data_IF_458690251262
#
_entry.id   IF_458690251262
#
_cell.length_a   1.000
_cell.length_b   1.000
_cell.length_c   1.000
_cell.angle_alpha   90.00
_cell.angle_beta   90.00
_cell.angle_gamma   90.00
#
_symmetry.space_group_name_H-M   'P 1'
#
loop_
_entity.id
_entity.type
_entity.pdbx_description
1 polymer ?
#
# COMPACT_ATOMS: atom_id res chain seq x y z
N UNK A 1 5.42 -11.15 -10.94
CA UNK A 1 4.54 -11.17 -10.95
C UNK A 1 4.46 -10.21 -9.58
N UNK A 2 3.60 -9.40 -8.94
CA UNK A 2 3.68 -8.47 -8.31
C UNK A 2 2.89 -9.55 -7.10
N UNK A 3 3.15 -9.04 -5.77
CA UNK A 3 2.84 -10.28 -4.87
C UNK A 3 1.52 -10.24 -4.56
N UNK A 4 0.38 -10.34 -4.49
CA UNK A 4 -1.12 -9.58 -3.38
C UNK A 4 -1.25 -10.74 -1.82
N UNK A 5 -1.94 -9.90 -1.19
CA UNK A 5 -2.28 -10.56 -0.12
C UNK A 5 -3.03 -10.43 0.74
N UNK A 6 -4.02 -10.91 1.22
CA UNK A 6 -5.60 -10.44 1.83
C UNK A 6 -5.31 -9.80 3.02
N UNK A 7 -5.73 -8.82 3.22
CA UNK A 7 -5.26 -7.66 4.65
C UNK A 7 -6.48 -8.41 5.45
N UNK A 8 -5.53 -8.17 6.73
CA UNK A 8 -6.81 -8.54 8.08
C UNK A 8 -7.73 -7.15 8.36
N UNK A 9 -8.22 -6.56 7.71
CA UNK A 9 -9.02 -5.52 7.69
C UNK A 9 -9.64 -5.64 8.52
N UNK A 10 -10.32 -6.86 9.31
CA UNK A 10 -11.08 -7.21 10.82
C UNK A 10 -10.49 -6.41 11.69
N UNK A 11 -9.35 -6.62 11.98
CA UNK A 11 -8.24 -6.02 12.87
C UNK A 11 -8.12 -4.29 13.14
N UNK A 12 -8.52 -3.59 12.27
CA UNK A 12 -8.84 -1.96 12.00
C UNK A 12 -10.12 -1.66 13.02
N UNK A 13 -9.86 -0.33 13.58
CA UNK A 13 -11.19 0.26 14.12
C UNK A 13 -11.90 1.13 13.30
N UNK A 14 -13.05 1.40 13.76
CA UNK A 14 -14.23 1.63 12.30
C UNK A 14 -13.99 2.91 11.91
N UNK A 15 -13.30 3.58 12.67
CA UNK A 15 -12.68 5.06 11.99
C UNK A 15 -11.16 4.61 10.47
N UNK A 16 -10.49 3.84 10.81
CA UNK A 16 -9.35 3.12 10.27
C UNK A 16 -9.76 2.87 8.83
N UNK A 17 -11.28 1.51 8.71
CA UNK A 17 -11.65 0.90 7.62
C UNK A 17 -12.90 2.17 7.08
N UNK A 18 -13.05 2.90 7.76
CA UNK A 18 -13.64 3.91 6.58
C UNK A 18 -12.65 5.08 5.73
N UNK A 19 -11.45 5.28 6.62
CA UNK A 19 -10.58 5.72 5.76
C UNK A 19 -9.60 5.24 4.61
N UNK A 20 -9.84 3.76 4.82
CA UNK A 20 -9.14 2.69 3.94
C UNK A 20 -9.13 2.88 2.27
N UNK A 21 -10.43 3.19 1.93
CA UNK A 21 -10.43 2.98 0.33
C UNK A 21 -9.65 4.49 -0.07
N UNK A 22 -9.73 5.78 0.86
CA UNK A 22 -9.09 7.02 0.56
C UNK A 22 -7.41 7.02 0.66
N UNK A 23 -6.58 5.60 1.27
CA UNK A 23 -5.43 5.42 0.96
C UNK A 23 -4.94 5.11 -0.40
N UNK A 24 -6.05 4.69 -1.40
CA UNK A 24 -5.39 3.84 -2.65
C UNK A 24 -4.54 4.93 -3.47
N UNK A 25 -4.70 6.24 -3.06
CA UNK A 25 -3.37 6.92 -3.84
C UNK A 25 -1.63 6.58 -3.56
N UNK A 26 -1.56 6.21 -2.34
CA UNK A 26 -0.42 6.33 -1.61
C UNK A 26 0.72 5.66 -2.45
N UNK A 27 0.01 4.88 -3.47
CA UNK A 27 1.15 3.93 -4.25
C UNK A 27 1.56 4.58 -5.15
N UNK A 28 0.76 5.53 -6.14
CA UNK A 28 1.20 6.36 -6.98
C UNK A 28 1.70 7.46 -6.42
N UNK A 29 1.56 7.90 -5.28
CA UNK A 29 2.30 9.00 -4.92
C UNK A 29 3.79 8.58 -4.39
N UNK A 30 3.87 7.18 -4.85
CA UNK A 30 5.67 6.54 -3.99
C UNK A 30 5.68 5.80 -2.95
N UNK A 31 4.47 5.94 -1.79
CA UNK A 31 4.12 5.43 -0.46
C UNK A 31 4.63 3.98 -0.42
N UNK A 32 5.01 3.53 0.32
CA UNK A 32 4.76 2.04 0.92
C UNK A 32 4.88 2.56 2.44
N UNK A 33 3.54 1.57 2.61
CA UNK A 33 2.99 1.24 4.34
C UNK A 33 3.86 0.43 4.97
N UNK A 34 4.62 1.01 6.17
CA UNK A 34 5.44 0.29 6.96
C UNK A 34 5.20 0.13 8.09
N UNK A 35 5.94 0.22 9.58
CA UNK A 35 5.94 -0.11 10.64
C UNK A 35 4.61 -1.27 11.49
N UNK A 36 4.06 -0.67 12.39
CA UNK A 36 3.28 -2.02 12.89
C UNK A 36 1.81 -2.18 12.18
N UNK A 37 0.91 -1.02 11.59
CA UNK A 37 -0.13 -1.77 11.13
C UNK A 37 0.12 -2.64 10.07
N UNK A 38 1.67 -2.50 9.33
CA UNK A 38 1.70 -3.02 7.97
C UNK A 38 1.79 -4.40 8.37
N UNK A 39 2.53 -4.85 9.73
CA UNK A 39 2.82 -6.24 10.32
C UNK A 39 1.06 -6.78 10.23
N UNK A 40 0.22 -5.99 11.55
CA UNK A 40 -1.34 -6.09 11.75
C UNK A 40 -2.01 -6.31 10.33
N UNK A 41 -1.72 -5.69 9.45
CA UNK A 41 -2.30 -5.98 8.23
C UNK A 41 -2.27 -7.29 7.51
N UNK A 42 -0.75 -8.00 7.80
CA UNK A 42 -0.56 -9.45 7.64
C UNK A 42 -0.76 -10.57 8.39
N UNK A 43 -1.11 -9.94 9.44
CA UNK A 43 -1.12 -11.42 10.45
C UNK A 43 -2.29 -11.41 11.79
N UNK A 44 -2.88 -10.11 11.47
CA UNK A 44 -4.15 -10.00 12.59
C UNK A 44 -4.08 -10.24 13.89
N UNK A 45 -2.75 -10.17 14.50
CA UNK A 45 -2.63 -10.62 15.56
C UNK A 45 -2.35 -9.43 17.06
N UNK A 46 -2.72 -8.25 16.29
CA UNK A 46 -2.79 -7.04 17.24
C UNK A 46 -3.95 -6.04 16.39
N UNK A 47 -4.78 -5.45 17.28
CA UNK A 47 -5.31 -4.26 16.87
C UNK A 47 -3.96 -2.91 16.56
N UNK A 48 -3.91 -2.24 15.41
CA UNK A 48 -3.24 -1.11 15.21
C UNK A 48 -3.73 0.30 14.74
N UNK A 49 -3.31 1.24 15.22
CA UNK A 49 -4.36 2.74 15.16
C UNK A 49 -3.61 3.19 14.00
N UNK A 50 -2.52 3.61 13.76
CA UNK A 50 -1.82 4.38 12.73
C UNK A 50 -1.82 3.65 11.16
N UNK A 51 -1.48 4.74 10.59
CA UNK A 51 -0.59 4.36 9.05
C UNK A 51 0.85 5.21 8.79
N UNK A 52 1.54 4.54 8.56
CA UNK A 52 2.96 5.39 8.96
C UNK A 52 3.63 4.92 7.30
N UNK A 53 3.67 5.96 6.32
CA UNK A 53 3.90 5.58 5.10
C UNK A 53 5.09 6.38 4.47
N UNK A 54 6.21 5.33 4.12
CA UNK A 54 7.31 5.83 3.96
C UNK A 54 7.72 5.87 2.27
N UNK A 55 8.72 6.54 1.97
CA UNK A 55 9.35 7.09 0.60
C UNK A 55 10.54 7.44 0.65
N UNK A 56 11.06 7.13 0.28
CA UNK A 56 12.69 7.71 -0.58
C UNK A 56 12.74 9.35 -0.82
N UNK A 57 11.96 9.69 -1.50
CA UNK A 57 11.45 10.61 -2.29
C UNK A 57 11.32 12.02 -0.95
N UNK A 58 11.42 12.98 -0.78
CA UNK A 58 11.02 14.47 -0.07
C UNK A 58 9.41 14.15 -0.66
N UNK A 59 8.92 14.33 0.70
CA UNK A 59 7.62 15.12 0.66
C UNK A 59 7.30 16.35 -0.06
N UNK A 60 6.56 16.22 -0.77
CA UNK A 60 5.94 17.24 -2.04
C UNK A 60 4.15 17.77 -0.99
N UNK A 61 4.50 18.75 -0.03
CA UNK A 61 3.33 18.53 0.68
C UNK A 61 2.07 18.67 -0.61
N UNK A 62 2.13 19.41 -1.23
CA UNK A 62 1.13 20.23 -2.51
C UNK A 62 0.50 19.07 -2.97
N UNK A 63 1.93 17.92 -3.64
CA UNK A 63 0.93 16.63 -3.95
C UNK A 63 0.49 15.61 -3.39
N UNK A 64 0.78 15.79 -1.73
CA UNK A 64 0.29 14.97 -0.90
C UNK A 64 -1.38 15.76 -0.14
N UNK A 65 -1.35 16.58 -0.45
CA UNK A 65 -2.90 17.74 0.12
C UNK A 65 -3.73 16.89 -1.61
N UNK A 66 -3.50 17.13 -2.51
CA UNK A 66 -4.03 17.52 -3.83
C UNK A 66 -4.02 15.36 -3.82
N UNK A 67 -3.31 14.58 -3.53
CA UNK A 67 -3.64 12.90 -3.58
C UNK A 67 -4.70 12.76 -2.30
N UNK A 68 -4.73 12.91 -1.38
CA UNK A 68 -5.56 12.64 -0.16
C UNK A 68 -6.36 13.87 0.20
N UNK A 69 -7.87 13.73 0.21
CA UNK A 69 -8.56 14.73 -0.08
C UNK A 69 -9.62 14.66 1.89
N UNK A 70 -8.89 13.88 2.46
CA UNK A 70 -8.55 13.73 4.05
C UNK A 70 -8.39 15.09 4.74
N UNK A 71 -6.78 15.47 3.70
CA UNK A 71 -6.00 16.15 4.53
C UNK A 71 -6.63 17.59 4.66
N UNK A 72 -7.62 18.02 3.85
CA UNK A 72 -8.23 19.68 3.98
C UNK A 72 -8.76 19.06 5.61
N UNK A 73 -9.38 18.64 5.82
CA UNK A 73 -10.28 18.47 7.53
C UNK A 73 -9.24 17.60 8.23
N UNK A 74 -7.81 17.31 8.30
CA UNK A 74 -6.64 16.70 9.05
C UNK A 74 -6.37 17.67 9.72
N UNK A 75 -5.86 17.29 11.22
CA UNK A 75 -5.51 18.68 12.14
C UNK A 75 -3.51 17.89 11.73
N UNK A 76 -2.77 19.13 11.60
CA UNK A 76 -1.31 18.91 11.90
C UNK A 76 -0.54 18.55 13.00
N UNK A 77 -0.72 17.36 13.07
CA UNK A 77 0.47 17.10 14.75
C UNK A 77 2.23 17.45 14.75
N UNK A 78 2.31 17.37 13.63
CA UNK A 78 3.57 17.96 13.00
C UNK A 78 4.05 17.67 11.86
N UNK A 79 4.81 19.23 11.09
CA UNK A 79 5.30 18.94 9.77
C UNK A 79 6.84 19.71 9.99
N UNK A 80 7.49 18.91 10.04
CA UNK A 80 9.23 19.39 9.73
C UNK A 80 9.94 18.31 9.36
N UNK A 81 10.86 18.79 8.71
CA UNK A 81 11.58 18.45 7.33
C UNK A 81 11.38 17.51 6.41
N UNK A 82 11.17 15.63 6.64
CA UNK A 82 10.56 15.49 5.52
C UNK A 82 9.58 14.09 6.41
N UNK A 83 9.16 14.96 7.36
CA UNK A 83 8.46 14.41 8.35
C UNK A 83 6.91 15.04 8.50
N UNK A 84 5.76 14.57 8.22
CA UNK A 84 4.87 14.95 8.69
C UNK A 84 3.52 13.87 9.03
N UNK A 85 2.70 14.45 10.22
CA UNK A 85 1.82 13.76 10.95
C UNK A 85 0.58 14.32 11.07
N UNK A 86 -0.49 13.89 10.65
CA UNK A 86 -1.64 14.38 10.52
C UNK A 86 -2.66 13.46 11.78
N UNK A 87 -3.79 13.82 12.16
CA UNK A 87 -4.93 13.55 12.90
C UNK A 87 -5.79 13.45 11.67
N UNK A 88 -6.48 12.57 11.16
CA UNK A 88 -7.69 12.65 10.35
C UNK A 88 -8.78 12.20 11.31
N UNK A 89 -10.00 13.62 11.03
CA UNK A 89 -11.18 12.79 11.64
C UNK A 89 -12.35 11.82 11.13
N UNK A 90 -11.62 10.40 10.88
CA UNK A 90 -12.71 9.57 10.56
C UNK A 90 -13.90 8.91 11.79
N UNK A 91 -15.06 9.77 12.17
CA UNK A 91 -15.35 9.32 13.61
C UNK A 91 -16.87 9.39 13.15
N UNK A 92 -17.59 8.46 13.93
CA UNK A 92 -19.18 8.91 14.33
C UNK A 92 -19.21 9.95 15.11
N UNK A 93 -18.31 10.56 16.45
CA UNK A 93 -17.76 11.44 17.27
C UNK A 93 -17.15 12.03 16.94
N UNK A 94 -16.97 13.14 17.61
CA UNK A 94 -15.34 14.15 17.54
C UNK A 94 -14.32 13.92 17.90
N UNK A 95 -14.20 12.93 18.91
CA UNK A 95 -13.49 11.57 19.13
C UNK A 95 -12.18 10.96 18.75
N UNK A 96 -12.97 10.10 17.65
CA UNK A 96 -12.45 9.48 16.48
C UNK A 96 -11.64 9.93 15.74
N UNK A 97 -10.30 9.84 15.64
CA UNK A 97 -8.99 10.07 14.86
C UNK A 97 -8.63 8.95 14.44
N UNK A 98 -7.64 9.12 13.11
CA UNK A 98 -6.71 7.87 12.69
C UNK A 98 -5.72 9.11 12.43
N UNK A 99 -3.94 8.58 13.05
CA UNK A 99 -3.06 9.46 12.83
C UNK A 99 -2.28 8.74 11.11
N UNK A 100 -2.24 9.74 10.64
CA UNK A 100 -1.37 8.86 9.46
C UNK A 100 -0.31 9.98 9.70
N UNK A 101 0.91 9.11 8.93
CA UNK A 101 2.47 9.34 9.37
C UNK A 101 2.67 9.20 7.94
N UNK A 102 3.45 10.25 7.18
CA UNK A 102 4.31 10.33 5.79
C UNK A 102 5.43 10.63 6.94
N UNK A 103 6.38 9.41 5.66
CA UNK A 103 7.91 9.95 6.11
C UNK A 103 8.63 9.69 5.13
N UNK A 104 9.63 11.25 4.26
CA UNK A 104 10.33 11.45 3.25
C UNK A 104 11.43 10.93 3.26
N UNK A 105 12.80 10.92 2.57
CA UNK A 105 13.79 10.65 2.23
C UNK A 105 14.30 10.04 2.63
N UNK A 106 13.57 8.43 3.04
CA UNK A 106 14.23 7.17 3.41
C UNK A 106 15.20 6.72 2.49
N UNK A 107 16.56 6.83 3.38
CA UNK A 107 17.46 6.53 2.12
C UNK A 107 18.05 4.92 2.61
N UNK A 108 17.36 3.76 3.33
CA UNK A 108 17.67 2.60 3.32
C UNK A 108 17.63 1.81 2.82
N UNK A 109 16.54 1.69 1.56
CA UNK A 109 16.22 1.19 0.38
C UNK A 109 15.93 -0.06 1.15
N UNK A 110 15.73 -1.28 0.53
CA UNK A 110 14.72 -2.37 0.84
C UNK A 110 15.40 -3.93 0.45
N UNK A 111 15.57 -4.55 1.44
CA UNK A 111 15.85 -6.00 0.61
C UNK A 111 14.65 -7.03 0.21
N UNK A 112 13.66 -6.59 0.41
CA UNK A 112 12.54 -7.34 0.01
C UNK A 112 11.81 -6.54 -1.34
N UNK A 113 10.49 -7.67 -1.70
CA UNK A 113 9.74 -6.85 -2.48
C UNK A 113 8.42 -6.42 -1.28
N UNK A 114 8.37 -5.32 -1.93
CA UNK A 114 6.47 -5.38 -0.76
C UNK A 114 5.60 -5.84 -1.87
N UNK A 115 4.31 -5.95 -1.36
CA UNK A 115 3.34 -6.94 -1.35
C UNK A 115 2.02 -5.72 -1.80
N UNK A 116 1.02 -5.80 -2.94
CA UNK A 116 -0.29 -5.32 -2.72
C UNK A 116 -1.07 -5.87 -2.11
N UNK A 117 -2.32 -5.37 -1.35
CA UNK A 117 -2.84 -5.98 -0.72
C UNK A 117 -3.86 -6.28 -2.10
N UNK A 118 -4.55 -7.58 -1.72
CA UNK A 118 -5.89 -8.05 -2.90
C UNK A 118 -6.67 -6.82 -3.27
N UNK A 119 -7.07 -6.02 -2.63
CA UNK A 119 -8.36 -5.13 -2.66
C UNK A 119 -7.65 -4.02 -3.29
N UNK A 120 -6.04 -3.50 -3.53
CA UNK A 120 -5.33 -3.14 -4.51
C UNK A 120 -5.16 -2.08 -3.64
N UNK A 121 -5.40 -1.45 -2.87
CA UNK A 121 -5.17 -0.36 -1.65
C UNK A 121 -4.01 -0.15 -1.82
N UNK A 122 -3.10 -0.73 -1.21
CA UNK A 122 -1.84 -0.33 -0.48
C UNK A 122 -0.85 -1.22 -0.95
N UNK A 123 0.24 -0.69 -0.93
CA UNK A 123 1.62 -0.88 -1.17
C UNK A 123 2.31 -0.97 0.39
N UNK A 124 2.42 -2.60 0.72
CA UNK A 124 2.85 -2.57 2.23
C UNK A 124 4.52 -3.85 1.92
N UNK A 125 5.27 -3.02 3.36
CA UNK A 125 6.46 -3.52 3.37
C UNK A 125 6.35 -5.08 3.21
N UNK A 126 7.66 -5.65 2.86
CA UNK A 126 7.92 -7.18 2.66
C UNK A 126 8.40 -7.64 4.39
N UNK A 127 7.97 -8.90 5.19
CA UNK A 127 8.38 -9.10 6.22
C UNK A 127 9.86 -9.15 6.28
N UNK A 128 10.46 -9.28 5.72
CA UNK A 128 12.31 -8.71 5.81
C UNK A 128 11.98 -7.49 6.38
N UNK A 129 11.49 -6.11 5.58
CA UNK A 129 12.24 -4.88 5.98
C UNK A 129 11.44 -4.42 7.24
N UNK A 130 10.34 -5.41 7.19
CA UNK A 130 9.31 -5.06 8.50
C UNK A 130 9.79 -5.46 9.52
N UNK A 131 10.96 -6.85 9.75
CA UNK A 131 11.53 -7.52 10.77
C UNK A 131 12.72 -6.80 11.21
N UNK A 132 13.36 -6.09 9.72
CA UNK A 132 14.84 -5.16 10.42
C UNK A 132 13.82 -4.30 10.86
N UNK A 133 13.06 -3.30 10.30
CA UNK A 133 12.91 -1.92 11.24
C UNK A 133 12.68 -2.46 12.70
N UNK A 134 11.69 -3.58 13.05
CA UNK A 134 11.52 -3.87 14.17
C UNK A 134 12.56 -3.81 15.11
N UNK A 135 13.51 -4.87 14.95
CA UNK A 135 14.77 -5.03 15.60
C UNK A 135 15.55 -3.88 15.69
N UNK A 136 15.84 -2.90 14.90
CA UNK A 136 16.34 -1.44 14.80
C UNK A 136 15.82 -0.69 16.15
N UNK A 137 14.52 -0.59 15.97
CA UNK A 137 13.63 0.01 16.73
C UNK A 137 13.52 -0.16 18.35
N UNK A 138 13.53 -1.61 18.28
CA UNK A 138 13.81 -2.19 19.95
C UNK A 138 15.22 -1.79 20.33
N UNK A 139 15.90 -1.10 19.90
CA UNK A 139 17.43 -0.37 20.27
C UNK A 139 16.94 1.15 20.07
N UNK A 140 16.05 1.85 20.30
CA UNK A 140 15.28 3.08 20.28
C UNK A 140 14.35 3.51 21.20
N UNK A 141 14.04 2.54 21.49
CA UNK A 141 12.91 2.45 22.67
C UNK A 141 12.40 1.22 23.11
N UNK A 142 11.51 0.96 24.20
CA UNK A 142 10.99 -0.37 24.80
C UNK A 142 9.58 -0.38 25.06
N UNK A 143 9.16 -0.49 23.67
CA UNK A 143 7.47 -0.04 23.30
C UNK A 143 7.11 -2.00 23.08
N UNK A 144 6.17 -2.39 23.65
CA UNK A 144 5.57 -3.70 23.91
C UNK A 144 5.16 -4.08 22.70
N UNK A 145 4.44 -3.35 21.91
CA UNK A 145 3.71 -3.49 20.61
C UNK A 145 5.16 -3.85 19.48
N UNK A 146 5.87 -3.33 19.61
CA UNK A 146 7.81 -3.44 18.72
C UNK A 146 7.97 -5.21 19.16
N UNK A 147 7.89 -5.19 20.60
CA UNK A 147 8.31 -7.11 20.81
C UNK A 147 7.13 -7.45 20.41
N UNK A 148 5.95 -7.45 20.35
CA UNK A 148 4.91 -8.44 19.98
C UNK A 148 4.95 -8.77 18.46
N UNK A 149 5.03 -7.36 17.79
CA UNK A 149 5.11 -7.56 16.57
C UNK A 149 6.34 -8.35 15.73
N UNK A 150 7.55 -8.34 16.32
CA UNK A 150 8.92 -9.40 16.50
C UNK A 150 8.31 -11.10 16.94
N UNK A 151 7.62 -11.21 17.88
CA UNK A 151 6.95 -12.80 18.27
C UNK A 151 6.08 -12.77 17.26
N UNK A 152 5.19 -12.14 16.88
CA UNK A 152 4.24 -12.50 15.46
C UNK A 152 4.97 -13.10 14.60
N UNK A 153 5.84 -12.15 13.88
CA UNK A 153 6.50 -12.24 12.59
C UNK A 153 7.17 -14.03 12.56
N UNK A 154 8.01 -13.70 14.20
CA UNK A 154 8.55 -15.07 14.19
C UNK A 154 7.52 -16.32 14.63
N UNK A 155 6.64 -16.20 15.17
CA UNK A 155 5.89 -17.22 14.99
C UNK A 155 4.60 -17.48 13.07
N UNK A 156 4.71 -16.70 12.49
CA UNK A 156 4.11 -16.84 11.28
C UNK A 156 5.65 -17.09 10.18
N UNK A 157 6.44 -17.82 11.20
CA UNK A 157 8.03 -18.25 10.21
C UNK A 157 8.93 -17.67 9.64
N UNK A 158 8.54 -16.09 9.99
CA UNK A 158 9.35 -14.87 9.65
C UNK A 158 11.18 -15.66 10.28
N UNK A 159 12.33 -15.52 10.02
CA UNK A 159 13.55 -15.27 10.54
C UNK A 159 13.90 -14.20 10.79
N UNK A 160 14.52 -14.64 12.29
CA UNK A 160 14.62 -13.67 13.49
C UNK A 160 16.42 -13.10 12.90
N UNK A 161 16.76 -14.06 12.43
CA UNK A 161 18.76 -14.09 12.08
C UNK A 161 18.43 -13.60 10.35
N UNK A 162 17.52 -13.90 9.35
CA UNK A 162 17.23 -13.03 8.46
C UNK A 162 16.90 -11.46 8.76
N UNK A 163 15.75 -11.08 9.32
CA UNK A 163 15.77 -9.98 9.86
C UNK A 163 16.76 -8.78 10.14
N UNK A 164 17.51 -9.75 11.21
CA UNK A 164 18.58 -9.02 11.94
C UNK A 164 20.05 -8.99 10.81
N UNK A 165 19.92 -9.39 9.79
CA UNK A 165 20.65 -9.49 8.41
C UNK A 165 20.75 -8.30 8.07
N UNK A 166 19.53 -8.46 7.90
CA UNK A 166 18.67 -7.47 6.93
C UNK A 166 18.41 -5.98 7.44
N UNK A 167 18.59 -5.89 8.79
CA UNK A 167 18.67 -4.37 9.82
C UNK A 167 20.27 -4.13 9.05
N UNK A 168 21.35 -4.91 9.54
CA UNK A 168 22.19 -4.75 8.93
C UNK A 168 22.71 -4.13 7.72
N UNK A 169 22.31 -5.02 6.67
CA UNK A 169 22.31 -4.27 5.16
C UNK A 169 21.61 -2.97 5.05
N UNK A 170 20.61 -2.92 5.96
CA UNK A 170 19.72 -1.39 5.69
C UNK A 170 20.93 -0.08 6.24
N UNK A 171 20.90 -0.66 7.58
CA UNK A 171 21.68 0.80 8.72
C UNK A 171 23.23 0.28 8.96
N UNK A 172 23.31 -0.38 7.89
CA UNK A 172 24.79 -0.68 7.86
C UNK A 172 25.96 0.02 9.34
N UNK A 173 26.88 0.67 9.34
CA UNK A 173 27.46 0.86 11.07
C UNK A 173 26.65 1.24 11.98
N UNK A 174 25.32 1.76 12.02
CA UNK A 174 24.14 2.59 12.87
C UNK A 174 23.53 0.82 13.60
N UNK A 175 23.67 -0.21 13.19
CA UNK A 175 22.83 -1.17 13.53
C UNK A 175 23.83 -2.33 13.95
N UNK A 176 23.74 -2.92 15.16
CA UNK A 176 24.56 -3.99 15.82
C UNK A 176 23.37 -5.13 16.21
N UNK A 177 23.55 -5.75 15.82
CA UNK A 177 22.40 -7.45 15.73
C UNK A 177 22.61 -7.63 17.28
N UNK A 178 23.95 -7.74 17.80
CA UNK A 178 24.30 -8.03 19.25
C UNK A 178 23.50 -7.37 19.83
N UNK A 179 23.10 -5.81 19.69
CA UNK A 179 22.75 -5.00 20.94
C UNK A 179 20.90 -5.84 20.64
N UNK A 180 20.73 -5.87 19.13
CA UNK A 180 19.26 -5.91 19.41
C UNK A 180 18.66 -7.18 19.83
N UNK A 181 19.90 -7.99 19.79
CA UNK A 181 19.30 -9.73 20.60
C UNK A 181 19.09 -9.74 22.10
N UNK A 182 20.34 -8.17 22.72
CA UNK A 182 20.62 -8.71 24.16
C UNK A 182 19.01 -7.44 24.60
N UNK A 183 18.33 -6.76 23.59
CA UNK A 183 17.40 -6.30 23.97
C UNK A 183 16.12 -6.82 24.17
N UNK A 184 15.98 -7.63 23.12
CA UNK A 184 15.06 -8.67 22.61
C UNK A 184 14.57 -10.01 23.82
N UNK A 185 15.50 -9.86 24.63
CA UNK A 185 15.55 -10.76 26.00
C UNK A 185 15.39 -10.41 27.21
N UNK A 186 15.16 -8.71 27.12
CA UNK A 186 15.61 -7.99 28.48
C UNK A 186 14.09 -7.21 28.30
N UNK A 187 13.24 -7.98 29.34
CA UNK A 187 12.02 -7.80 29.64
C UNK A 187 11.16 -6.54 30.76
N UNK A 188 12.05 -5.99 31.42
CA UNK A 188 12.02 -4.81 32.64
C UNK A 188 12.24 -3.39 31.78
N UNK A 189 12.19 -3.04 30.77
CA UNK A 189 12.05 -1.58 30.59
C UNK A 189 10.66 -1.52 30.32
N UNK A 190 10.13 -0.09 29.75
CA UNK A 190 9.48 0.21 29.56
C UNK A 190 7.65 -0.56 30.14
N UNK A 191 7.32 -0.53 28.90
CA UNK A 191 5.68 -1.51 29.22
C UNK A 191 6.16 -2.80 29.04
N UNK A 192 7.26 -3.37 28.61
CA UNK A 192 7.50 -4.74 28.25
C UNK A 192 6.76 -5.90 29.36
N UNK A 193 6.73 -5.59 30.72
CA UNK A 193 5.96 -6.69 31.69
C UNK A 193 4.65 -6.95 30.85
N UNK A 194 4.21 -5.67 30.31
CA UNK A 194 2.71 -6.03 29.40
C UNK A 194 2.30 -7.22 28.52
N UNK A 195 3.72 -7.88 27.87
CA UNK A 195 3.80 -8.80 27.34
C UNK A 195 3.39 -10.48 27.74
N UNK A 196 3.35 -11.05 27.17
CA UNK A 196 2.79 -12.57 27.80
C UNK A 196 3.66 -13.55 27.99
N UNK A 197 3.18 -14.38 28.34
CA UNK A 197 4.33 -15.15 28.63
C UNK A 197 4.88 -16.10 27.65
N UNK A 198 4.12 -16.41 26.51
CA UNK A 198 4.33 -16.79 24.97
C UNK A 198 4.85 -15.76 24.21
N UNK A 199 4.81 -14.44 24.44
CA UNK A 199 5.16 -13.84 23.90
C UNK A 199 6.70 -13.56 23.95
N UNK A 200 7.62 -13.73 25.48
CA UNK A 200 8.68 -13.15 26.01
C UNK A 200 9.57 -14.99 25.60
N UNK A 201 8.73 -15.85 25.79
CA UNK A 201 9.13 -17.32 25.25
C UNK A 201 9.26 -17.93 24.10
N UNK A 202 8.55 -16.58 22.99
CA UNK A 202 9.16 -17.21 21.63
C UNK A 202 10.06 -15.82 21.30
N UNK A 203 10.42 -14.53 22.73
CA UNK A 203 11.24 -14.54 21.62
C UNK A 203 13.04 -14.86 22.23
N UNK A 204 12.78 -15.42 23.27
CA UNK A 204 13.89 -15.99 23.64
C UNK A 204 14.18 -17.50 23.10
N UNK A 205 13.39 -17.75 22.48
CA UNK A 205 13.63 -19.25 21.38
C UNK A 205 14.11 -18.79 20.33
N UNK A 206 13.47 -17.34 19.56
CA UNK A 206 14.25 -16.96 18.77
C UNK A 206 15.40 -16.57 18.81
N UNK A 207 15.98 -15.97 19.58
CA UNK A 207 17.18 -15.27 20.11
C UNK A 207 17.79 -16.64 20.08
N UNK A 208 17.57 -17.51 21.03
CA UNK A 208 18.17 -18.72 21.25
C UNK A 208 18.80 -19.58 19.85
N UNK A 209 18.25 -19.53 18.97
CA UNK A 209 17.85 -19.82 17.36
C UNK A 209 18.96 -19.12 16.64
N UNK A 210 19.16 -17.88 17.11
CA UNK A 210 20.15 -17.21 16.15
C UNK A 210 21.54 -18.21 16.50
N UNK A 211 22.45 -18.14 15.06
CA UNK A 211 23.37 -18.77 15.28
C UNK A 211 24.67 -18.34 14.51
N UNK A 212 24.61 -18.07 13.14
CA UNK A 212 24.84 -17.29 11.52
C UNK A 212 23.95 -16.13 11.14
N UNK A 213 24.10 -14.56 10.73
CA UNK A 213 23.64 -14.49 10.46
C UNK A 213 23.96 -14.10 8.67
N UNK A 214 22.50 -14.37 7.99
CA UNK A 214 22.67 -14.46 6.05
C UNK A 214 23.56 -13.63 5.53
N UNK A 215 24.08 -13.86 4.35
CA UNK A 215 24.48 -12.76 3.40
C UNK A 215 23.46 -11.47 2.69
N UNK A 216 23.21 -10.83 2.73
CA UNK A 216 21.97 -9.99 2.40
C UNK A 216 22.17 -8.94 1.37
N UNK A 217 21.76 -9.17 0.30
CA UNK A 217 21.64 -8.14 -1.02
C UNK A 217 20.69 -6.87 -0.74
N UNK A 218 21.10 -5.49 -0.68
CA UNK A 218 20.77 -4.50 -1.44
C UNK A 218 19.41 -5.05 -2.04
N UNK A 219 18.04 -5.15 -2.32
CA UNK A 219 17.20 -5.03 -3.63
C UNK A 219 17.37 -4.29 -4.18
N UNK A 220 16.90 -3.07 -3.63
CA UNK A 220 16.35 -1.69 -4.36
C UNK A 220 16.32 -0.84 -3.15
N UNK A 221 17.22 0.77 -4.12
CA UNK A 221 17.07 2.29 -3.04
C UNK A 221 15.84 2.55 -3.11
N UNK A 222 14.66 2.11 -3.52
CA UNK A 222 13.61 2.50 -4.15
C UNK A 222 12.22 1.60 -2.85
N UNK A 223 11.92 2.45 -1.70
CA UNK A 223 10.92 1.11 -1.24
C UNK A 223 9.78 1.27 -1.65
N UNK A 224 9.37 1.76 -2.86
CA UNK A 224 8.26 1.26 -3.33
C UNK A 224 8.78 -0.17 -4.64
N UNK A 225 7.28 -0.77 -5.07
CA UNK A 225 7.77 -1.37 -6.45
C UNK A 225 7.44 -0.75 -7.42
N UNK A 226 6.96 0.47 -7.64
CA UNK A 226 7.37 1.23 -8.76
C UNK A 226 8.64 1.95 -8.64
N UNK A 227 8.95 1.64 -10.04
CA UNK A 227 10.51 2.43 -10.18
C UNK A 227 10.47 3.61 -10.77
N UNK A 228 10.92 4.84 -10.67
CA UNK A 228 11.30 6.20 -11.00
C UNK A 228 10.54 6.45 -12.63
N UNK A 229 11.09 5.45 -13.46
CA UNK A 229 10.56 5.26 -15.00
C UNK A 229 9.04 4.82 -15.03
N UNK A 230 8.28 4.11 -14.29
CA UNK A 230 6.55 4.08 -13.95
C UNK A 230 6.43 4.86 -13.61
N UNK A 231 6.45 5.72 -12.71
CA UNK A 231 6.11 7.05 -12.32
C UNK A 231 6.29 8.41 -13.42
N UNK A 232 7.15 8.36 -13.92
CA UNK A 232 7.23 9.28 -15.29
C UNK A 232 6.56 8.57 -16.15
N UNK A 233 6.42 7.82 -16.65
CA UNK A 233 4.88 6.92 -17.21
C UNK A 233 3.64 7.29 -16.73
N UNK A 234 4.17 7.14 -15.64
CA UNK A 234 2.36 7.54 -15.01
C UNK A 234 1.58 8.96 -15.41
N UNK A 235 2.67 10.19 -15.01
CA UNK A 235 2.76 11.54 -15.51
C UNK A 235 2.57 11.65 -16.42
N UNK A 236 3.37 10.90 -17.70
CA UNK A 236 2.93 11.57 -18.96
C UNK A 236 1.64 10.97 -19.59
N UNK A 237 1.24 9.66 -19.02
CA UNK A 237 -0.14 9.42 -19.27
C UNK A 237 -1.41 10.04 -18.90
N UNK A 238 -1.29 11.19 -17.48
CA UNK A 238 -2.02 12.19 -16.84
C UNK A 238 -2.29 12.98 -17.91
N UNK A 239 -1.01 13.42 -18.14
CA UNK A 239 -0.36 14.82 -19.17
C UNK A 239 -1.80 14.44 -20.91
N UNK A 240 -1.49 13.20 -21.27
CA UNK A 240 -1.65 12.94 -22.30
C UNK A 240 -2.74 12.46 -22.55
N UNK A 241 -3.91 12.29 -21.35
CA UNK A 241 -5.41 12.32 -21.57
C UNK A 241 -6.04 13.59 -22.18
N UNK A 242 -5.90 14.32 -22.84
CA UNK A 242 -6.63 15.50 -23.66
C UNK A 242 -6.88 14.87 -25.13
N UNK A 243 -5.44 14.28 -24.98
CA UNK A 243 -5.88 13.50 -26.30
C UNK A 243 -6.61 12.84 -26.85
N UNK A 244 -7.53 12.03 -25.45
CA UNK A 244 -7.97 11.19 -25.88
C UNK A 244 -9.66 11.70 -26.20
N UNK A 245 -9.82 12.94 -25.81
CA UNK A 245 -11.22 13.57 -26.21
C UNK A 245 -12.16 12.95 -27.35
N UNK A 246 -11.28 13.39 -28.37
CA UNK A 246 -12.25 13.05 -29.74
C UNK A 246 -11.69 11.94 -30.44
N UNK A 247 -11.84 10.60 -29.53
CA UNK A 247 -11.37 9.26 -30.10
C UNK A 247 -12.41 8.75 -29.78
N UNK A 248 -13.15 7.37 -30.38
CA UNK A 248 -14.32 6.45 -30.66
C UNK A 248 -13.85 5.39 -29.70
N UNK A 249 -14.97 4.75 -29.11
CA UNK A 249 -14.99 3.34 -28.56
C UNK A 249 -14.29 3.08 -27.02
N UNK A 250 -13.67 2.44 -27.11
CA UNK A 250 -13.36 1.98 -25.41
C UNK A 250 -12.02 3.01 -25.13
N UNK A 251 -11.53 4.25 -25.81
CA UNK A 251 -10.79 4.87 -25.60
C UNK A 251 -11.62 6.33 -25.47
N UNK A 252 -12.63 6.64 -26.15
CA UNK A 252 -13.59 7.40 -25.16
C UNK A 252 -14.37 7.27 -24.18
N UNK A 253 -14.75 6.20 -23.93
CA UNK A 253 -15.52 5.78 -22.64
C UNK A 253 -14.11 5.80 -21.18
N UNK A 254 -12.95 5.60 -21.66
CA UNK A 254 -11.77 5.72 -21.03
C UNK A 254 -11.65 6.77 -19.87
N UNK A 255 -11.34 7.43 -21.34
CA UNK A 255 -11.41 9.34 -20.85
C UNK A 255 -12.54 9.75 -20.40
N UNK A 256 -13.51 9.79 -20.64
CA UNK A 256 -15.07 10.02 -20.14
C UNK A 256 -14.76 9.72 -18.65
N UNK A 257 -14.59 8.79 -18.66
CA UNK A 257 -14.01 8.03 -16.69
C UNK A 257 -13.09 8.43 -15.85
N UNK A 258 -12.11 8.72 -16.83
CA UNK A 258 -10.45 9.31 -16.39
C UNK A 258 -11.32 11.04 -15.94
N UNK A 259 -11.71 11.69 -16.87
CA UNK A 259 -11.75 13.05 -16.86
C UNK A 259 -12.95 13.57 -15.60
N UNK A 260 -13.77 12.43 -15.75
CA UNK A 260 -15.02 12.78 -14.11
C UNK A 260 -13.94 12.75 -13.32
N UNK A 261 -13.42 11.79 -13.14
CA UNK A 261 -12.37 11.28 -12.02
C UNK A 261 -12.01 12.53 -11.38
N UNK A 262 -10.86 13.31 -12.12
CA UNK A 262 -9.89 14.15 -12.42
C UNK A 262 -10.85 15.64 -11.59
N UNK A 263 -12.02 15.44 -12.31
CA UNK A 263 -12.76 16.94 -11.84
C UNK A 263 -13.73 16.58 -10.43
N UNK A 264 -13.40 15.30 -10.12
CA UNK A 264 -14.03 15.01 -9.02
C UNK A 264 -12.95 15.20 -7.62
N UNK A 265 -11.87 15.23 -7.91
CA UNK A 265 -11.27 14.70 -6.76
C UNK A 265 -9.67 15.07 -6.84
N UNK A 266 -9.51 15.93 -8.56
CA UNK A 266 -7.86 16.57 -8.72
C UNK A 266 -7.35 15.33 -9.51
N UNK A 267 -6.17 15.74 -10.30
CA UNK A 267 -5.24 15.05 -11.30
C UNK A 267 -4.78 13.74 -10.32
N UNK A 268 -4.13 14.59 -9.25
CA UNK A 268 -3.07 13.66 -8.25
C UNK A 268 -4.02 12.97 -7.28
N UNK A 269 -4.95 12.92 -7.15
CA UNK A 269 -5.95 12.07 -6.24
C UNK A 269 -6.64 11.45 -6.84
N UNK A 270 -6.46 10.68 -8.30
CA UNK A 270 -7.24 9.78 -8.95
C UNK A 270 -7.21 8.37 -8.69
N UNK A 271 -7.92 7.59 -8.11
CA UNK A 271 -7.73 6.16 -8.10
C UNK A 271 -8.33 5.39 -9.20
N UNK A 272 -7.09 5.24 -9.80
CA UNK A 272 -6.77 4.88 -11.54
C UNK A 272 -7.57 3.96 -11.37
N UNK A 273 -7.33 2.58 -10.08
CA UNK A 273 -8.04 1.34 -10.50
C UNK A 273 -9.17 1.39 -10.79
N UNK A 274 -10.28 2.33 -9.45
CA UNK A 274 -11.47 2.46 -9.89
C UNK A 274 -12.23 2.78 -11.34
N UNK A 275 -11.46 4.03 -11.91
CA UNK A 275 -11.54 4.40 -13.16
C UNK A 275 -11.68 3.32 -14.14
N UNK A 276 -10.54 2.32 -13.99
CA UNK A 276 -9.97 1.22 -14.86
C UNK A 276 -11.60 0.31 -14.57
N UNK A 277 -12.08 -0.10 -13.41
CA UNK A 277 -12.82 -0.59 -12.99
C UNK A 277 -14.25 -0.28 -13.74
N UNK A 278 -14.51 1.51 -13.67
CA UNK A 278 -15.69 1.74 -14.22
C UNK A 278 -15.68 1.58 -15.14
N UNK A 279 -14.53 1.88 -16.42
CA UNK A 279 -14.65 1.87 -17.53
C UNK A 279 -14.61 0.56 -18.49
N UNK A 280 -14.47 -0.85 -17.72
CA UNK A 280 -14.65 -2.27 -18.02
C UNK A 280 -16.16 -2.47 -18.18
N UNK A 281 -16.75 -2.13 -17.58
CA UNK A 281 -18.43 -2.37 -16.83
C UNK A 281 -18.74 -1.27 -18.39
N UNK A 282 -18.88 -0.05 -18.36
CA UNK A 282 -19.74 0.93 -19.15
C UNK A 282 -19.26 0.75 -20.07
N UNK A 283 -18.07 0.52 -21.06
CA UNK A 283 -17.50 0.02 -22.04
C UNK A 283 -18.19 -1.43 -22.35
N UNK A 284 -18.44 -2.19 -21.93
CA UNK A 284 -18.77 -3.79 -22.18
C UNK A 284 -20.22 -3.78 -21.87
N UNK A 285 -20.74 -3.69 -20.95
CA UNK A 285 -22.60 -3.80 -20.41
C UNK A 285 -23.32 -2.76 -21.19
N UNK A 286 -22.52 -1.12 -21.15
CA UNK A 286 -23.42 -0.59 -21.79
C UNK A 286 -22.89 -0.09 -23.42
N UNK A 287 -22.15 -0.04 -23.58
CA UNK A 287 -21.66 0.31 -25.38
C UNK A 287 -21.29 -1.08 -25.91
N UNK A 288 -21.41 -1.84 -25.35
CA UNK A 288 -21.08 -3.71 -26.59
C UNK A 288 -19.61 -3.55 -27.09
N UNK A 289 -18.50 -2.89 -26.01
CA UNK A 289 -17.29 -2.47 -26.94
C UNK A 289 -16.27 -4.24 -26.82
N UNK A 290 -15.45 -4.74 -27.54
CA UNK A 290 -15.08 -5.68 -27.81
C UNK A 290 -14.12 -5.75 -26.17
N UNK A 291 -13.98 -6.98 -24.97
CA UNK A 291 -13.20 -7.16 -23.91
C UNK A 291 -11.57 -7.23 -24.75
N UNK A 292 -11.15 -7.29 -25.63
CA UNK A 292 -9.65 -6.97 -26.17
C UNK A 292 -9.54 -5.96 -26.20
N UNK A 293 -10.54 -5.41 -26.27
CA UNK A 293 -9.83 -3.49 -27.11
C UNK A 293 -10.47 -3.05 -25.66
N UNK A 294 -11.19 -3.18 -24.62
CA UNK A 294 -11.54 -2.65 -23.50
C UNK A 294 -9.71 -2.36 -22.62
N UNK A 295 -9.36 -3.72 -22.27
CA UNK A 295 -7.98 -4.06 -21.94
C UNK A 295 -6.81 -3.24 -22.54
N UNK A 296 -7.15 -3.62 -23.51
CA UNK A 296 -5.76 -2.58 -24.58
C UNK A 296 -6.03 -1.23 -24.62
N UNK A 297 -6.70 -0.54 -24.38
CA UNK A 297 -7.00 0.80 -24.35
C UNK A 297 -6.79 0.66 -22.55
N UNK A 298 -7.21 0.29 -21.83
CA UNK A 298 -6.51 0.63 -19.98
C UNK A 298 -4.85 0.37 -19.74
N UNK A 299 -4.42 -0.91 -20.71
CA UNK A 299 -2.83 -1.22 -20.57
C UNK A 299 -2.27 0.02 -21.14
N UNK A 300 -3.09 0.61 -22.17
CA UNK A 300 -2.26 1.76 -23.05
C UNK A 300 -2.27 2.83 -22.43
N UNK A 301 -3.51 3.21 -22.22
CA UNK A 301 -3.67 4.77 -21.61
C UNK A 301 -3.69 4.83 -19.80
N UNK A 302 -4.42 3.74 -19.23
CA UNK A 302 -4.12 4.22 -18.00
C UNK A 302 -3.07 4.59 -17.20
N UNK A 303 -2.78 5.68 -16.25
CA UNK A 303 -1.94 5.75 -15.13
C UNK A 303 -1.42 4.44 -14.43
N UNK A 304 -2.58 4.05 -13.81
CA UNK A 304 -2.84 2.60 -12.94
C UNK A 304 -1.83 1.64 -13.59
N UNK A 305 -1.69 1.37 -14.81
CA UNK A 305 -1.50 0.11 -15.85
C UNK A 305 -0.14 0.46 -16.48
N UNK A 306 0.99 1.24 -15.94
CA UNK A 306 2.69 1.25 -16.44
C UNK A 306 3.34 0.15 -16.41
N UNK A 307 3.22 -0.69 -14.74
CA UNK A 307 3.70 -2.15 -14.93
C UNK A 307 3.17 -3.41 -15.94
N UNK A 308 3.92 -4.09 -16.35
CA UNK A 308 3.46 -5.40 -17.08
C UNK A 308 2.84 -6.09 -16.43
N UNK A 309 2.99 -6.48 -15.36
CA UNK A 309 1.78 -7.21 -14.12
C UNK A 309 0.60 -7.01 -13.82
N UNK A 310 0.77 -4.96 -13.72
CA UNK A 310 -0.68 -4.51 -13.80
C UNK A 310 -1.63 -4.67 -15.03
N UNK A 311 -0.97 -4.43 -16.07
CA UNK A 311 -1.51 -4.32 -17.55
C UNK A 311 -1.99 -6.17 -17.67
N UNK A 312 -1.53 -7.21 -17.17
CA UNK A 312 -1.37 -8.41 -17.10
C UNK A 312 -3.21 -8.88 -16.39
N UNK A 313 -3.08 -8.10 -14.93
CA UNK A 313 -3.94 -8.27 -14.10
C UNK A 313 -5.16 -7.29 -14.33
N UNK A 314 -5.30 -6.44 -15.44
CA UNK A 314 -6.51 -5.56 -15.63
C UNK A 314 -6.91 -6.33 -17.19
N UNK A 315 -6.26 -7.08 -17.54
CA UNK A 315 -6.76 -7.89 -18.60
C UNK A 315 -7.46 -9.46 -18.13
N UNK A 316 -6.55 -10.17 -16.79
CA UNK A 316 -7.43 -11.06 -16.29
C UNK A 316 -8.47 -10.69 -15.63
N UNK A 317 -8.96 -9.23 -15.35
CA UNK A 317 -9.94 -8.32 -14.86
C UNK A 317 -10.99 -8.42 -15.74
N UNK A 318 -11.16 -8.12 -16.84
CA UNK A 318 -11.54 -8.13 -17.99
C UNK A 318 -12.02 -9.71 -18.61
N UNK A 319 -11.46 -10.33 -18.45
CA UNK A 319 -11.76 -11.64 -18.94
C UNK A 319 -12.67 -12.45 -17.99
N UNK A 320 -12.76 -12.16 -16.72
CA UNK A 320 -13.63 -12.66 -15.90
C UNK A 320 -14.67 -11.99 -15.28
N UNK A 321 -15.07 -10.51 -15.97
CA UNK A 321 -16.38 -9.63 -15.81
C UNK A 321 -17.09 -10.33 -17.32
N UNK A 322 -16.12 -10.08 -18.26
CA UNK A 322 -16.51 -10.29 -19.54
C UNK A 322 -17.66 -10.95 -20.07
N UNK A 323 -17.98 -11.88 -19.42
CA UNK A 323 -19.40 -12.88 -19.65
C UNK A 323 -20.69 -12.58 -18.87
N UNK A 324 -20.45 -11.91 -17.91
CA UNK A 324 -21.72 -11.18 -17.24
C UNK A 324 -21.95 -10.07 -18.19
N UNK A 325 -21.11 -9.26 -18.07
CA UNK A 325 -21.53 -7.76 -18.88
C UNK A 325 -21.93 -7.67 -20.53
N UNK A 326 -20.90 -9.02 -20.91
CA UNK A 326 -21.89 -9.35 -22.71
C UNK A 326 -22.98 -9.22 -22.29
N UNK A 327 -23.59 -10.52 -21.13
CA UNK A 327 -24.92 -11.17 -21.13
C UNK A 327 -26.16 -9.55 -20.87
N UNK A 328 -25.56 -8.76 -19.84
CA UNK A 328 -26.39 -7.59 -20.05
C UNK A 328 -26.62 -6.44 -21.11
N UNK A 329 -25.42 -6.51 -21.62
CA UNK A 329 -25.44 -5.95 -23.06
C UNK A 329 -26.93 -6.24 -24.25
N UNK A 330 -26.49 -7.70 -24.36
CA UNK A 330 -27.51 -8.25 -25.27
C UNK A 330 -28.47 -8.31 -24.80
N UNK A 331 -29.05 -8.33 -23.61
CA UNK A 331 -30.40 -8.35 -22.87
C UNK A 331 -31.29 -6.85 -23.44
N UNK A 332 -30.15 -5.94 -22.58
CA UNK A 332 -30.82 -4.58 -23.33
C UNK A 332 -31.09 -4.06 -24.35
N UNK A 333 -30.32 -4.78 -25.48
CA UNK A 333 -30.60 -4.17 -26.74
C UNK A 333 -31.47 -5.30 -27.63
N UNK A 334 -31.79 -6.68 -26.93
CA UNK A 334 -33.34 -7.54 -27.17
C UNK A 334 -34.10 -6.80 -26.73
N UNK A 335 -34.24 -6.01 -25.46
CA UNK A 335 -35.61 -5.18 -25.08
C UNK A 335 -35.89 -4.06 -25.58
N UNK A 336 -34.97 -3.29 -25.96
CA UNK A 336 -35.17 -2.17 -27.29
C UNK A 336 -35.57 -1.92 -28.37
N UNK A 337 -35.42 -3.45 -28.58
CA UNK A 337 -35.92 -3.86 -30.25
C UNK A 337 -37.20 -4.90 -30.43
N UNK A 338 -37.37 -4.64 -29.10
CA UNK A 338 -39.29 -5.05 -29.02
C UNK A 338 -39.71 -4.08 -28.57
N UNK A 339 -39.51 -2.84 -28.43
CA UNK A 339 -40.93 -1.79 -28.57
C UNK A 339 -41.09 -1.11 -30.16
N UNK A 340 -42.68 -1.76 -30.12
CA UNK A 340 -43.81 -1.08 -31.55
C UNK A 340 -43.13 0.12 -32.17
#
# INVERSE_FOLDING_TARGET
>A
MTRKFKPCTAILPSAQKRLWPELSNAPNQGFTLYGGTAIALRLGHRDSVDFDFFSEKPLDREAIKAAFPFMEQSTTLQDHDNTWVVLVPYGNSEREHVKVSFFGTIAFGRVGEPDFTDDGVLQVASFDDLMATKVKVVLQRAEAKDYRDVAAMVNAGVSLSHGLASARQLYGPNFQPSESLKALVYFNDGDLKTLTADEKKTLVDAVKAVRNLPDIALRSTSLSGLSWKDLSVMDERIGNLAMLENRAGAVLTFWQRATAAIKEHGADAVNWGDVEQKTIIESISENGQPPSDVADVICQHSPGAVQKARQEEVRALVEELAPELQAQYAKARGEKGCEP
#
